data_IF_204766696523
#
_entry.id   IF_204766696523
#
_cell.length_a   1.000
_cell.length_b   1.000
_cell.length_c   1.000
_cell.angle_alpha   90.00
_cell.angle_beta   90.00
_cell.angle_gamma   90.00
#
_symmetry.space_group_name_H-M   'P 1'
#
loop_
_entity.id
_entity.type
_entity.pdbx_description
1 polymer ?
#
# COMPACT_ATOMS: atom_id res chain seq x y z
N UNK A 1 -9.36 -16.66 -12.76
CA UNK A 1 -8.84 -17.42 -11.77
C UNK A 1 -9.75 -18.42 -11.17
N UNK A 2 -9.93 -19.66 -10.51
CA UNK A 2 -10.66 -20.01 -9.67
C UNK A 2 -10.82 -19.45 -8.27
N UNK A 3 -11.39 -19.70 -7.45
CA UNK A 3 -11.30 -19.20 -6.13
C UNK A 3 -10.33 -20.18 -5.27
N UNK A 4 -10.20 -21.08 -5.61
CA UNK A 4 -8.75 -21.74 -5.21
C UNK A 4 -7.67 -21.40 -5.16
N UNK A 5 -7.24 -20.61 -6.13
CA UNK A 5 -6.02 -20.10 -6.42
C UNK A 5 -5.46 -18.96 -5.34
N UNK A 6 -7.06 -18.33 -5.47
CA UNK A 6 -6.51 -17.15 -4.31
C UNK A 6 -6.69 -17.68 -2.84
N UNK A 7 -7.44 -18.55 -2.67
CA UNK A 7 -7.33 -19.17 -0.96
C UNK A 7 -5.87 -19.51 -1.28
N UNK A 8 -5.59 -20.47 -1.54
CA UNK A 8 -4.24 -20.78 -1.81
C UNK A 8 -3.06 -20.10 -1.35
N UNK A 9 -2.69 -18.75 -2.41
CA UNK A 9 -1.90 -17.88 -1.98
C UNK A 9 -2.59 -17.06 -0.69
N UNK A 10 -3.66 -16.93 -0.53
CA UNK A 10 -3.97 -16.70 0.98
C UNK A 10 -3.76 -17.21 2.32
N UNK A 11 -3.49 -18.55 2.11
CA UNK A 11 -3.09 -19.48 2.80
C UNK A 11 -1.53 -19.33 3.22
N UNK A 12 -0.94 -19.08 1.83
CA UNK A 12 0.67 -19.15 1.55
C UNK A 12 1.18 -17.92 2.68
N UNK A 13 0.68 -16.26 2.30
CA UNK A 13 0.48 -15.18 2.98
C UNK A 13 0.47 -15.55 4.22
N UNK A 14 -1.03 -16.09 4.59
CA UNK A 14 -1.02 -16.05 6.13
C UNK A 14 -0.15 -16.98 6.83
N UNK A 15 0.21 -17.95 6.40
CA UNK A 15 1.17 -19.42 7.16
C UNK A 15 2.84 -18.55 7.26
N UNK A 16 3.02 -17.26 6.30
CA UNK A 16 4.28 -16.54 6.23
C UNK A 16 4.19 -15.17 7.23
N UNK A 17 3.27 -14.83 7.38
CA UNK A 17 3.01 -13.85 8.14
C UNK A 17 2.86 -14.28 9.96
N UNK A 18 2.91 -15.71 9.81
CA UNK A 18 2.07 -16.25 11.22
C UNK A 18 3.77 -17.23 11.57
N UNK A 19 4.82 -17.44 10.83
CA UNK A 19 5.59 -18.24 10.60
C UNK A 19 7.49 -17.61 11.26
N UNK A 20 6.64 -16.39 10.67
CA UNK A 20 8.31 -15.34 10.44
C UNK A 20 9.11 -15.10 12.17
N UNK A 21 10.08 -15.44 12.36
CA UNK A 21 10.47 -14.85 13.37
C UNK A 21 10.70 -13.84 13.88
N UNK A 22 10.44 -13.42 15.29
CA UNK A 22 11.09 -12.22 15.94
C UNK A 22 12.09 -11.78 15.40
N UNK A 23 11.99 -10.81 14.79
CA UNK A 23 13.82 -9.97 14.52
C UNK A 23 14.40 -9.43 15.46
N UNK A 24 15.39 -9.71 16.17
CA UNK A 24 16.29 -8.95 17.14
C UNK A 24 16.11 -7.05 17.22
N UNK A 25 16.00 -7.02 15.65
CA UNK A 25 15.73 -5.57 15.56
C UNK A 25 14.73 -5.13 15.37
N UNK A 26 13.72 -5.64 15.62
CA UNK A 26 11.82 -4.97 15.55
C UNK A 26 11.86 -4.35 16.89
N UNK A 27 11.54 -3.26 16.79
CA UNK A 27 11.12 -2.08 17.66
C UNK A 27 9.59 -2.86 18.22
N UNK A 28 9.10 -1.86 19.41
CA UNK A 28 7.80 -2.31 19.82
C UNK A 28 6.85 -1.57 18.81
N UNK A 29 7.13 -0.15 17.97
CA UNK A 29 6.49 0.64 17.35
C UNK A 29 5.93 -0.54 16.01
N UNK A 30 6.79 -1.08 15.70
CA UNK A 30 6.74 -2.13 14.68
C UNK A 30 5.72 -3.34 14.79
N UNK A 31 5.76 -3.43 16.09
CA UNK A 31 5.06 -5.05 16.46
C UNK A 31 3.48 -4.60 17.02
N UNK A 32 3.58 -3.33 17.30
CA UNK A 32 2.03 -2.68 17.30
C UNK A 32 1.66 -2.47 15.56
N UNK A 33 2.54 -2.27 14.84
CA UNK A 33 2.14 -1.66 13.45
C UNK A 33 1.79 -3.24 12.87
N UNK A 34 2.58 -4.43 12.93
CA UNK A 34 1.93 -5.86 12.44
C UNK A 34 0.57 -6.15 13.43
N UNK A 35 0.70 -5.81 14.50
CA UNK A 35 -0.94 -6.22 14.87
C UNK A 35 -2.04 -5.44 14.59
N UNK A 36 -1.73 -4.28 14.09
CA UNK A 36 -2.99 -3.70 13.28
C UNK A 36 -2.97 -4.02 11.57
N UNK A 37 -1.99 -4.39 11.01
CA UNK A 37 -1.94 -5.45 10.16
C UNK A 37 -2.60 -6.42 9.85
N UNK A 38 -2.49 -7.31 10.62
CA UNK A 38 -3.65 -8.41 10.92
C UNK A 38 -5.15 -7.88 10.97
N UNK A 39 -5.62 -6.80 11.57
CA UNK A 39 -6.58 -6.53 12.05
C UNK A 39 -6.92 -6.51 10.44
N UNK A 40 -6.37 -5.68 9.38
CA UNK A 40 -6.64 -5.65 7.49
C UNK A 40 -7.14 -7.03 7.02
N UNK A 41 -6.73 -7.89 7.92
CA UNK A 41 -7.40 -9.89 7.50
C UNK A 41 -8.64 -10.46 8.20
N UNK A 42 -7.92 -10.47 9.58
CA UNK A 42 -8.78 -11.18 10.34
C UNK A 42 -9.47 -10.00 12.08
N UNK A 43 -10.52 -10.07 12.45
CA UNK A 43 -11.15 -9.34 13.36
C UNK A 43 -9.98 -10.31 14.30
N UNK A 44 -9.71 -9.15 15.10
CA UNK A 44 -9.13 -9.24 16.82
C UNK A 44 -9.55 -7.75 17.49
N UNK A 45 -10.47 -8.17 18.55
CA UNK A 45 -11.13 -6.99 19.42
C UNK A 45 -9.65 -6.93 20.06
N UNK A 46 -8.59 -7.31 20.26
CA UNK A 46 -7.80 -7.36 21.22
C UNK A 46 -6.55 -6.02 20.59
N UNK A 47 -6.83 -6.11 19.57
CA UNK A 47 -5.95 -4.63 18.75
C UNK A 47 -6.59 -3.91 18.46
N UNK A 48 -7.44 -3.18 18.72
CA UNK A 48 -8.48 -2.24 18.28
C UNK A 48 -7.38 -0.59 18.83
N UNK A 49 -6.98 -1.26 20.52
CA UNK A 49 -6.52 -0.12 21.52
C UNK A 49 -5.29 0.70 20.24
N UNK A 50 -4.74 -0.68 20.05
CA UNK A 50 -3.12 -0.26 19.23
C UNK A 50 -3.63 0.61 18.00
N UNK A 51 -4.61 0.01 16.71
CA UNK A 51 -5.17 0.94 16.11
C UNK A 51 -5.37 1.87 16.41
N UNK A 52 -5.75 2.55 17.45
CA UNK A 52 -6.34 4.17 17.54
C UNK A 52 -5.26 4.94 18.16
N UNK A 53 -4.18 4.17 18.72
CA UNK A 53 -3.22 4.37 19.82
C UNK A 53 -2.58 5.01 18.68
N UNK A 54 -2.42 4.03 17.17
CA UNK A 54 -0.94 4.41 15.88
C UNK A 54 -1.64 5.44 15.24
N UNK A 55 -2.87 5.66 15.06
CA UNK A 55 -4.05 6.90 14.39
C UNK A 55 -3.30 8.41 14.89
N UNK A 56 -3.47 8.19 16.52
CA UNK A 56 -3.34 9.58 17.44
C UNK A 56 -1.43 9.70 17.16
N UNK A 57 -1.23 8.47 17.41
CA UNK A 57 0.64 8.94 17.30
C UNK A 57 1.08 9.85 15.72
N UNK A 58 0.24 9.32 14.80
CA UNK A 58 0.29 9.25 13.31
C UNK A 58 0.00 11.06 13.71
N UNK A 59 -1.15 11.07 13.90
CA UNK A 59 -1.52 12.20 13.42
C UNK A 59 -0.97 13.37 14.69
N UNK A 60 -0.47 13.33 15.45
CA UNK A 60 0.42 13.99 16.39
C UNK A 60 1.62 14.02 15.86
N UNK A 61 1.97 13.27 14.49
CA UNK A 61 3.44 13.74 14.19
C UNK A 61 4.27 12.93 14.69
N UNK A 62 4.56 11.94 15.45
CA UNK A 62 5.28 10.98 16.00
C UNK A 62 5.70 10.21 15.31
N UNK A 63 6.93 9.75 14.99
CA UNK A 63 7.53 8.87 14.48
C UNK A 63 7.66 7.60 14.76
N UNK A 64 7.13 6.65 13.86
CA UNK A 64 7.18 5.11 14.55
C UNK A 64 8.92 4.39 13.97
N UNK A 65 9.40 4.45 15.30
CA UNK A 65 10.42 3.51 15.24
C UNK A 65 10.82 2.73 14.44
N UNK A 66 11.82 2.53 13.49
CA UNK A 66 12.16 1.56 12.56
C UNK A 66 11.57 1.81 11.61
N UNK A 67 10.73 2.88 11.07
CA UNK A 67 10.33 2.96 10.13
C UNK A 67 11.11 4.77 9.58
N UNK A 68 11.80 4.99 9.74
CA UNK A 68 12.81 6.37 9.60
C UNK A 68 13.75 6.08 8.42
N UNK A 69 13.92 5.24 7.59
CA UNK A 69 14.36 4.60 6.72
C UNK A 69 14.41 5.20 5.46
N UNK A 70 13.22 6.06 5.17
CA UNK A 70 12.61 5.74 3.80
C UNK A 70 11.26 6.69 3.77
N UNK A 71 11.45 7.86 3.00
CA UNK A 71 10.27 8.43 2.89
C UNK A 71 8.68 7.96 3.04
N UNK A 72 8.63 6.97 2.11
CA UNK A 72 7.60 6.27 1.82
C UNK A 72 6.80 5.56 3.23
N UNK A 73 7.86 5.23 4.20
CA UNK A 73 7.52 4.00 5.16
C UNK A 73 6.52 4.99 5.95
N UNK A 74 6.30 6.27 6.69
CA UNK A 74 5.52 6.85 7.46
C UNK A 74 3.79 6.55 6.51
N UNK A 75 3.95 6.75 4.91
CA UNK A 75 2.62 6.61 4.57
C UNK A 75 1.84 5.13 4.33
N UNK A 76 2.97 4.36 4.66
CA UNK A 76 2.33 2.96 4.37
C UNK A 76 1.83 2.47 5.97
N UNK A 77 2.64 3.27 6.84
CA UNK A 77 2.16 2.91 8.55
C UNK A 77 0.28 3.99 8.18
N UNK A 78 0.61 4.34 8.10
CA UNK A 78 -0.64 5.31 7.70
C UNK A 78 -1.64 4.68 7.51
N UNK A 79 -1.59 3.86 5.70
CA UNK A 79 -2.35 3.01 5.55
C UNK A 79 -2.93 1.78 5.82
N UNK A 80 -1.84 0.83 6.60
CA UNK A 80 -2.02 -0.19 8.00
C UNK A 80 -3.70 0.46 8.83
N UNK A 81 -3.28 1.48 9.44
CA UNK A 81 -4.06 1.50 9.89
C UNK A 81 -5.48 2.44 9.31
N UNK A 82 -5.73 2.95 8.38
CA UNK A 82 -6.65 3.13 7.56
C UNK A 82 -7.20 2.22 7.32
N UNK A 83 -6.75 1.41 6.74
CA UNK A 83 -7.17 0.11 5.81
C UNK A 83 -7.50 -0.90 6.81
N UNK A 84 -6.83 -0.82 7.91
CA UNK A 84 -7.64 -1.96 9.38
C UNK A 84 -8.99 -1.69 9.69
N UNK A 85 -8.70 0.19 9.82
CA UNK A 85 -9.77 1.02 10.30
C UNK A 85 -11.54 0.74 9.46
N UNK A 86 -11.32 1.13 7.85
CA UNK A 86 -12.19 0.71 7.25
C UNK A 86 -12.70 -0.70 7.05
N UNK A 87 -11.88 -1.56 7.33
CA UNK A 87 -11.86 -3.12 7.07
C UNK A 87 -13.21 -3.62 8.07
N UNK A 88 -13.01 -3.04 9.86
CA UNK A 88 -13.40 -3.15 10.75
C UNK A 88 -14.49 -1.85 11.31
N UNK A 89 -14.78 -0.63 10.60
CA UNK A 89 -15.54 -0.08 10.69
C UNK A 89 -17.00 -0.09 11.41
N UNK A 90 -17.70 -1.01 10.59
CA UNK A 90 -18.92 -1.86 11.34
C UNK A 90 -18.98 -2.16 12.80
N UNK A 91 -17.79 -2.89 13.13
CA UNK A 91 -17.70 -3.33 14.60
C UNK A 91 -17.38 -2.96 15.07
N UNK A 92 -16.39 -1.96 15.12
CA UNK A 92 -15.87 -0.51 15.97
C UNK A 92 -16.84 -0.05 16.83
N UNK A 93 -16.42 0.53 18.20
CA UNK A 93 -16.88 0.76 19.31
C UNK A 93 -17.43 2.61 18.91
N UNK A 94 -18.16 3.21 18.91
CA UNK A 94 -18.97 4.37 18.43
C UNK A 94 -18.00 5.59 18.91
N UNK A 95 -16.98 5.24 20.66
CA UNK A 95 -16.20 5.62 21.41
C UNK A 95 -15.06 5.75 20.51
N UNK A 96 -14.37 4.41 19.35
CA UNK A 96 -13.61 4.70 18.91
C UNK A 96 -13.51 5.26 17.82
N UNK A 97 -14.39 5.11 16.93
CA UNK A 97 -15.04 6.46 15.73
C UNK A 97 -14.82 8.06 16.02
N UNK A 98 -15.38 8.13 17.12
CA UNK A 98 -15.20 9.60 17.96
C UNK A 98 -13.60 10.35 17.60
N UNK A 99 -12.49 9.43 18.45
CA UNK A 99 -11.61 9.61 18.86
C UNK A 99 -10.84 9.59 17.55
N UNK A 100 -11.10 8.67 16.18
CA UNK A 100 -10.72 8.61 15.11
C UNK A 100 -10.72 9.67 13.90
N UNK A 101 -11.74 9.81 14.00
CA UNK A 101 -12.45 10.85 13.08
C UNK A 101 -12.10 12.26 13.19
N UNK A 102 -11.62 12.77 14.57
CA UNK A 102 -10.43 14.27 14.58
C UNK A 102 -9.19 14.05 14.04
N UNK A 103 -8.47 12.40 14.07
CA UNK A 103 -7.72 12.77 14.29
C UNK A 103 -7.35 12.66 12.29
N UNK A 104 -8.29 11.99 11.65
CA UNK A 104 -8.34 12.09 9.76
C UNK A 104 -7.88 13.28 9.53
N UNK A 105 -8.66 14.28 10.50
CA UNK A 105 -8.75 15.66 9.70
C UNK A 105 -7.00 16.40 9.68
N UNK A 106 -6.95 16.14 10.59
CA UNK A 106 -5.28 16.23 11.41
C UNK A 106 -4.43 14.81 10.52
N UNK A 107 -4.85 14.20 9.77
CA UNK A 107 -3.85 13.48 8.76
C UNK A 107 -3.76 13.63 7.33
N UNK A 108 -5.53 13.93 7.11
CA UNK A 108 -5.67 14.72 5.65
C UNK A 108 -4.57 15.94 5.21
N UNK A 109 -4.77 17.01 6.51
CA UNK A 109 -3.48 18.08 5.74
C UNK A 109 -2.56 18.62 5.32
N UNK A 110 -1.57 17.57 5.48
CA UNK A 110 -0.66 17.65 4.95
C UNK A 110 -0.29 16.75 4.04
N UNK A 111 -1.56 15.97 3.56
CA UNK A 111 -1.66 15.25 2.18
C UNK A 111 -1.96 15.96 0.75
N UNK A 112 -2.84 16.90 1.32
CA UNK A 112 -3.40 17.99 0.32
C UNK A 112 -2.25 18.70 -0.08
N UNK A 113 -1.03 18.53 0.17
CA UNK A 113 0.05 19.31 -0.43
C UNK A 113 -0.09 18.95 -1.83
N UNK A 114 -0.56 17.43 -2.47
CA UNK A 114 -0.94 17.69 -4.07
C UNK A 114 -1.45 18.09 -4.66
N UNK A 115 -2.42 19.22 -4.21
CA UNK A 115 -2.94 20.01 -5.36
C UNK A 115 -2.41 20.38 -6.16
N UNK A 116 -0.86 20.82 -6.07
CA UNK A 116 -0.13 21.71 -7.04
C UNK A 116 -0.18 20.30 -8.53
N UNK A 117 -0.27 19.28 -7.74
CA UNK A 117 -0.34 18.14 -8.88
C UNK A 117 -1.38 17.92 -9.91
N UNK A 118 -3.03 18.42 -9.23
CA UNK A 118 -4.23 18.49 -10.04
C UNK A 118 -4.38 18.16 -11.20
N UNK A 119 -3.28 19.19 -11.77
CA UNK A 119 -3.58 20.27 -13.43
C UNK A 119 -2.22 19.25 -14.12
N UNK A 120 -1.39 19.06 -13.27
CA UNK A 120 0.18 18.73 -14.25
C UNK A 120 0.65 17.61 -12.97
N UNK A 121 1.23 16.07 -13.77
CA UNK A 121 1.50 15.07 -12.91
C UNK A 121 3.08 15.79 -11.88
N UNK A 122 3.45 15.04 -11.13
CA UNK A 122 4.49 15.55 -10.36
C UNK A 122 5.64 15.15 -11.41
N UNK A 123 6.70 15.51 -11.28
CA UNK A 123 7.80 14.90 -10.83
C UNK A 123 7.84 13.23 -11.25
N UNK A 124 9.00 12.60 -12.16
CA UNK A 124 9.23 11.09 -12.06
C UNK A 124 10.11 10.74 -10.35
N UNK A 125 10.56 11.72 -10.39
CA UNK A 125 11.50 11.33 -9.07
C UNK A 125 10.35 11.42 -7.07
N UNK A 126 9.17 11.83 -7.54
CA UNK A 126 8.14 12.18 -7.05
C UNK A 126 7.05 11.73 -6.94
N UNK A 127 7.08 10.73 -8.03
CA UNK A 127 5.15 10.43 -8.58
C UNK A 127 4.80 9.05 -7.16
N UNK A 128 5.70 7.81 -7.05
CA UNK A 128 6.08 7.08 -6.20
C UNK A 128 5.38 7.71 -4.59
N UNK A 129 5.44 8.75 -3.88
CA UNK A 129 5.11 9.28 -2.96
C UNK A 129 3.94 10.22 -3.17
N UNK A 130 3.86 10.73 -4.12
CA UNK A 130 3.00 11.63 -4.53
C UNK A 130 1.41 10.82 -4.87
N UNK A 131 1.81 9.63 -5.38
CA UNK A 131 0.74 8.39 -5.72
C UNK A 131 -0.12 7.82 -4.24
N UNK A 132 1.26 7.75 -3.14
CA UNK A 132 0.71 7.40 -1.89
C UNK A 132 -0.38 8.39 -1.20
N UNK A 133 0.48 9.49 -0.96
CA UNK A 133 -0.50 10.64 -0.49
C UNK A 133 -1.66 10.78 -1.13
N UNK A 134 -1.90 10.78 -2.25
CA UNK A 134 -3.55 11.13 -3.34
C UNK A 134 -3.83 9.37 -2.73
N UNK A 135 -3.68 8.60 -2.94
CA UNK A 135 -4.10 7.04 -2.35
C UNK A 135 -4.85 7.49 -0.68
N UNK A 136 -3.80 7.92 0.19
CA UNK A 136 -3.95 7.99 1.50
C UNK A 136 -5.28 9.15 1.32
N UNK A 137 -5.36 10.15 0.93
CA UNK A 137 -6.18 11.37 0.96
C UNK A 137 -7.80 10.28 0.43
N UNK A 138 -7.74 9.92 -0.33
CA UNK A 138 -8.58 9.38 -1.49
C UNK A 138 -9.33 8.65 -0.09
N UNK A 139 -8.79 7.09 0.86
CA UNK A 139 -8.91 6.24 1.75
C UNK A 139 -9.81 7.15 2.77
N UNK A 140 -9.05 8.25 3.04
CA UNK A 140 -9.20 9.54 4.57
C UNK A 140 -10.52 10.37 3.98
N UNK A 141 -10.84 10.07 2.54
CA UNK A 141 -11.72 10.96 2.11
C UNK A 141 -12.98 10.73 2.28
N UNK A 142 -12.89 9.48 1.77
CA UNK A 142 -13.96 8.24 1.90
C UNK A 142 -14.47 7.46 2.97
N UNK A 143 -13.61 7.75 4.14
CA UNK A 143 -14.10 7.63 5.50
C UNK A 143 -14.97 8.73 6.33
N UNK A 144 -14.35 9.15 5.35
CA UNK A 144 -15.31 10.93 6.21
C UNK A 144 -16.06 11.41 5.43
N UNK A 145 -17.02 10.96 4.45
CA UNK A 145 -17.15 11.24 3.57
C UNK A 145 -17.23 13.23 2.67
N UNK A 146 -15.54 13.33 2.71
CA UNK A 146 -15.33 14.73 2.44
C UNK A 146 -14.87 14.76 1.07
N UNK A 147 -16.42 14.86 0.05
CA UNK A 147 -16.21 14.83 -1.76
C UNK A 147 -14.66 15.72 -2.53
N UNK A 148 -14.05 16.50 -1.37
CA UNK A 148 -13.43 17.91 -1.91
C UNK A 148 -12.06 16.76 -2.23
N UNK A 149 -12.04 16.28 -0.88
CA UNK A 149 -10.88 15.61 -0.61
C UNK A 149 -10.67 14.50 -1.69
N UNK A 150 -11.65 13.60 -1.52
CA UNK A 150 -11.82 12.41 -2.63
C UNK A 150 -11.62 12.94 -4.06
N UNK A 151 -12.11 14.19 -4.94
CA UNK A 151 -12.06 14.64 -6.41
C UNK A 151 -10.50 14.99 -6.20
N UNK A 152 -9.90 15.77 -5.23
CA UNK A 152 -8.48 16.02 -5.20
C UNK A 152 -7.41 15.20 -5.58
N UNK A 153 -8.04 13.71 -5.03
CA UNK A 153 -7.02 12.39 -4.91
C UNK A 153 -6.92 11.80 -6.11
N UNK A 154 -8.21 11.71 -6.60
CA UNK A 154 -8.89 10.89 -8.07
C UNK A 154 -8.21 12.41 -9.09
N UNK A 155 -7.92 13.13 -9.05
CA UNK A 155 -7.65 14.40 -10.22
C UNK A 155 -6.29 14.03 -10.31
N UNK A 156 -5.56 14.07 -9.07
CA UNK A 156 -4.19 13.63 -8.92
C UNK A 156 -3.74 12.54 -9.57
N UNK A 157 -4.36 11.63 -8.94
CA UNK A 157 -4.03 9.86 -9.77
C UNK A 157 -4.17 9.83 -10.93
N UNK A 158 -5.49 10.59 -11.61
CA UNK A 158 -5.10 10.67 -13.18
C UNK A 158 -4.32 11.94 -13.95
N UNK A 159 -4.07 12.32 -13.12
CA UNK A 159 -2.54 13.27 -14.09
C UNK A 159 -1.78 12.44 -14.30
N UNK A 160 -1.30 11.23 -13.06
CA UNK A 160 -0.29 10.15 -13.30
C UNK A 160 -0.63 9.12 -14.29
N UNK A 161 -1.96 8.76 -14.36
CA UNK A 161 -1.97 7.50 -14.79
C UNK A 161 -2.22 7.94 -16.39
N UNK A 162 -2.53 9.06 -17.29
CA UNK A 162 -2.83 9.80 -17.90
C UNK A 162 -1.40 10.23 -18.99
N UNK A 163 -0.34 10.41 -18.10
CA UNK A 163 1.06 10.75 -18.40
C UNK A 163 1.29 9.73 -19.52
N UNK A 164 1.87 10.06 -20.54
CA UNK A 164 2.49 9.45 -21.48
C UNK A 164 4.26 9.14 -21.07
N UNK A 165 4.58 7.45 -20.82
CA UNK A 165 5.57 7.34 -20.20
C UNK A 165 6.49 5.80 -21.74
N UNK A 166 7.18 6.69 -21.95
CA UNK A 166 7.89 5.29 -22.59
C UNK A 166 8.06 4.03 -22.34
N UNK A 167 7.93 2.61 -23.06
CA UNK A 167 7.44 1.53 -22.84
C UNK A 167 6.77 1.17 -21.53
N UNK A 168 5.46 2.27 -21.25
CA UNK A 168 4.91 1.85 -20.12
C UNK A 168 5.24 1.43 -19.00
N UNK A 169 6.43 1.84 -18.18
CA UNK A 169 6.50 2.31 -16.80
C UNK A 169 5.86 3.01 -16.05
N UNK A 170 5.83 3.20 -15.04
CA UNK A 170 5.20 4.23 -14.05
C UNK A 170 5.83 5.84 -14.36
N UNK A 171 7.29 5.65 -14.41
CA UNK A 171 8.23 6.81 -14.69
C UNK A 171 9.45 6.37 -14.98
N UNK A 172 9.78 7.12 -16.00
CA UNK A 172 11.32 7.40 -16.23
C UNK A 172 12.64 7.17 -15.93
N UNK A 173 13.21 6.45 -15.80
CA UNK A 173 14.75 5.96 -15.28
C UNK A 173 15.38 7.61 -15.25
N UNK A 174 16.10 8.38 -14.29
CA UNK A 174 16.73 9.11 -14.44
C UNK A 174 18.15 8.49 -14.85
N UNK A 175 18.99 9.66 -15.54
CA UNK A 175 20.03 9.07 -15.77
C UNK A 175 21.30 8.99 -14.58
N UNK A 176 20.69 10.08 -13.34
CA UNK A 176 21.64 9.50 -11.93
C UNK A 176 21.21 8.49 -11.36
N UNK A 177 19.68 8.28 -11.60
CA UNK A 177 19.35 6.37 -10.55
C UNK A 177 19.90 5.38 -11.56
N UNK A 178 20.63 4.72 -10.28
CA UNK A 178 20.73 3.36 -10.43
C UNK A 178 19.21 2.39 -10.93
N UNK A 179 19.55 1.41 -11.25
CA UNK A 179 18.48 0.77 -11.97
C UNK A 179 17.51 0.43 -10.69
N UNK A 180 18.27 -0.56 -9.88
CA UNK A 180 17.55 -0.64 -8.38
C UNK A 180 17.05 0.36 -7.59
N UNK A 181 17.37 1.91 -7.47
CA UNK A 181 16.85 3.02 -7.21
C UNK A 181 15.68 3.27 -7.76
N UNK A 182 15.77 3.35 -9.05
CA UNK A 182 14.49 3.47 -9.76
C UNK A 182 13.37 2.25 -9.63
N UNK A 183 13.75 1.20 -10.13
CA UNK A 183 12.64 0.22 -9.43
C UNK A 183 11.84 -0.25 -8.14
N UNK A 184 12.83 0.15 -7.34
CA UNK A 184 12.30 0.36 -6.24
C UNK A 184 10.82 0.92 -5.76
N UNK A 185 10.97 3.02 -6.65
CA UNK A 185 10.15 3.41 -6.74
C UNK A 185 9.27 3.20 -7.43
N UNK A 186 9.61 2.67 -9.05
CA UNK A 186 7.93 2.16 -9.62
C UNK A 186 7.20 1.61 -9.18
N UNK A 187 8.10 0.35 -7.81
CA UNK A 187 7.18 -0.88 -7.50
C UNK A 187 6.67 -0.51 -6.35
N UNK A 188 6.89 0.72 -5.53
CA UNK A 188 6.04 1.73 -4.68
C UNK A 188 4.60 2.15 -5.14
N UNK A 189 5.28 3.27 -5.65
CA UNK A 189 4.36 3.67 -6.92
C UNK A 189 3.24 2.97 -7.38
N UNK A 190 3.55 1.71 -8.04
CA UNK A 190 2.71 0.35 -8.40
C UNK A 190 1.81 -0.18 -6.80
N UNK A 191 2.28 -0.25 -6.28
CA UNK A 191 1.51 -0.73 -4.92
C UNK A 191 0.78 0.70 -4.41
N UNK A 192 0.88 1.74 -4.64
CA UNK A 192 -0.42 2.52 -4.08
C UNK A 192 -1.25 2.83 -5.48
N UNK A 193 -1.13 2.70 -6.64
CA UNK A 193 -1.86 2.59 -7.50
C UNK A 193 -2.86 1.34 -7.79
N UNK A 194 -2.31 0.62 -7.81
CA UNK A 194 -3.02 -0.96 -7.48
C UNK A 194 -4.27 -1.05 -6.36
N UNK A 195 -3.70 -0.11 -4.84
CA UNK A 195 -4.75 0.05 -4.27
C UNK A 195 -5.52 1.11 -4.28
N UNK A 196 -5.37 2.18 -5.08
CA UNK A 196 -6.37 3.32 -5.55
C UNK A 196 -7.52 2.57 -6.62
N UNK A 197 -6.69 1.85 -7.21
CA UNK A 197 -7.54 0.99 -8.44
C UNK A 197 -8.60 0.32 -7.81
N UNK A 198 -8.14 -0.42 -6.78
CA UNK A 198 -9.38 -1.43 -6.09
C UNK A 198 -10.25 -1.15 -5.35
N UNK A 199 -9.99 -0.06 -4.86
CA UNK A 199 -10.61 1.15 -4.18
C UNK A 199 -11.92 1.62 -4.59
N UNK A 200 -11.52 1.78 -5.70
CA UNK A 200 -12.18 3.15 -6.41
C UNK A 200 -13.17 2.25 -7.38
N UNK A 201 -12.55 1.15 -7.69
CA UNK A 201 -13.00 0.40 -8.81
C UNK A 201 -12.50 1.02 -10.46
N UNK A 202 -11.52 1.51 -10.48
CA UNK A 202 -11.69 2.24 -11.70
C UNK A 202 -10.59 1.71 -12.60
N UNK A 203 -11.25 0.96 -13.51
CA UNK A 203 -10.95 0.21 -14.77
C UNK A 203 -9.78 0.95 -15.44
N UNK A 204 -9.95 2.27 -15.83
CA UNK A 204 -8.34 2.99 -16.57
C UNK A 204 -7.48 2.73 -15.42
N UNK A 205 -7.19 2.72 -14.15
CA UNK A 205 -6.02 3.01 -13.10
C UNK A 205 -6.35 1.32 -12.83
N UNK A 206 -6.85 0.26 -13.28
CA UNK A 206 -6.76 -1.32 -13.22
C UNK A 206 -5.84 -1.25 -14.77
N UNK A 207 -6.08 -0.87 -15.10
CA UNK A 207 -5.41 -1.46 -16.69
C UNK A 207 -4.58 -0.67 -16.41
N UNK A 208 -3.45 0.52 -15.95
CA UNK A 208 -2.66 1.08 -15.92
C UNK A 208 -1.41 0.08 -14.78
N UNK A 209 -2.27 -0.33 -13.93
CA UNK A 209 -1.46 -1.38 -12.90
C UNK A 209 -0.93 -2.27 -14.01
N UNK A 210 -2.08 -3.13 -14.79
CA UNK A 210 -1.45 -4.23 -15.43
C UNK A 210 -0.24 -3.54 -16.21
N UNK A 211 -0.13 -2.50 -17.19
CA UNK A 211 0.55 -2.14 -17.88
C UNK A 211 2.30 -1.98 -17.27
N UNK A 212 2.17 -1.57 -16.06
CA UNK A 212 3.17 -0.83 -15.65
C UNK A 212 4.04 -2.60 -14.53
N UNK A 213 3.06 -3.15 -14.76
CA UNK A 213 3.95 -4.65 -13.88
C UNK A 213 4.01 -5.70 -15.03
N UNK A 214 3.70 -5.29 -16.21
CA UNK A 214 3.75 -6.14 -17.18
C UNK A 214 5.37 -5.63 -18.05
N UNK A 215 6.07 -3.99 -17.99
CA UNK A 215 7.01 -3.66 -18.08
C UNK A 215 8.13 -4.03 -17.18
N UNK A 216 7.60 -4.33 -15.62
CA UNK A 216 8.41 -4.95 -15.09
C UNK A 216 8.95 -6.19 -15.21
N UNK A 217 8.00 -7.18 -15.63
CA UNK A 217 7.66 -8.32 -15.82
C UNK A 217 8.63 -8.51 -16.59
N UNK A 218 9.26 -8.26 -17.89
CA UNK A 218 9.95 -8.13 -19.36
C UNK A 218 11.01 -7.12 -19.05
N UNK A 219 11.12 -6.62 -18.50
CA UNK A 219 12.25 -5.40 -18.45
C UNK A 219 13.41 -5.26 -17.59
N UNK A 220 12.63 -6.11 -16.17
CA UNK A 220 13.35 -5.74 -14.86
C UNK A 220 13.28 -7.51 -14.10
N UNK A 221 14.37 -6.99 -13.45
CA UNK A 221 14.42 -8.47 -12.43
C UNK A 221 13.98 -7.54 -11.18
N UNK A 222 13.19 -7.39 -10.72
CA UNK A 222 13.18 -6.81 -9.78
C UNK A 222 13.40 -7.80 -8.38
N UNK A 223 14.54 -7.53 -7.63
CA UNK A 223 15.24 -8.50 -6.50
C UNK A 223 14.80 -7.69 -5.36
N UNK A 224 14.16 -6.29 -5.43
CA UNK A 224 13.82 -5.90 -4.07
C UNK A 224 12.50 -6.47 -3.84
N UNK A 225 11.66 -7.29 -4.69
CA UNK A 225 10.40 -8.31 -4.38
C UNK A 225 10.29 -9.29 -3.17
N UNK A 226 12.14 -9.39 -2.97
CA UNK A 226 12.04 -10.49 -2.26
C UNK A 226 11.77 -10.09 -0.66
N UNK A 227 12.67 -9.12 -0.22
CA UNK A 227 12.17 -8.62 0.95
C UNK A 227 11.69 -7.32 1.00
N UNK A 228 11.47 -6.97 0.70
CA UNK A 228 9.75 -5.71 0.32
C UNK A 228 8.88 -6.42 -0.98
N UNK A 229 8.38 -6.77 -0.81
CA UNK A 229 7.18 -6.92 -2.05
C UNK A 229 6.44 -6.07 -2.25
N UNK A 230 6.92 -4.68 -2.58
CA UNK A 230 5.76 -3.92 -3.15
C UNK A 230 5.80 -4.08 -4.14
N UNK A 231 4.41 -3.95 -4.67
CA UNK A 231 3.49 -4.08 -5.70
C UNK A 231 3.34 -5.34 -6.00
N UNK A 232 3.55 -6.12 -5.05
CA UNK A 232 3.05 -7.65 -5.64
C UNK A 232 1.68 -7.86 -5.88
N UNK A 233 0.81 -7.06 -5.30
CA UNK A 233 -0.71 -7.35 -5.86
C UNK A 233 -1.02 -6.61 -7.38
N UNK A 234 -0.57 -5.95 -7.76
CA UNK A 234 -0.69 -5.24 -9.19
C UNK A 234 0.13 -6.74 -10.00
N UNK A 235 1.21 -7.59 -9.65
CA UNK A 235 1.54 -8.49 -10.06
C UNK A 235 0.81 -10.00 -10.34
N UNK A 236 0.06 -9.96 -8.88
CA UNK A 236 -1.26 -10.82 -8.69
C UNK A 236 -2.96 -10.35 -9.46
N UNK A 237 -2.91 -9.39 -9.80
CA UNK A 237 -3.99 -8.56 -10.10
C UNK A 237 -4.55 -9.58 -11.57
N UNK A 238 -3.66 -9.04 -12.90
CA UNK A 238 -3.35 -9.73 -13.73
C UNK A 238 -3.25 -11.08 -14.05
N UNK A 239 -4.09 -11.59 -15.07
CA UNK A 239 -3.59 -13.25 -15.44
C UNK A 239 -2.03 -13.33 -16.01
N UNK A 240 -1.96 -12.39 -16.94
CA UNK A 240 -0.38 -12.03 -17.69
C UNK A 240 0.54 -11.91 -16.85
N UNK A 241 0.96 -11.62 -15.58
CA UNK A 241 2.13 -11.30 -14.69
C UNK A 241 1.58 -12.14 -13.57
N UNK A 242 0.56 -12.44 -13.67
CA UNK A 242 0.09 -13.85 -12.47
C UNK A 242 1.59 -14.71 -11.94
N UNK A 243 2.35 -15.29 -12.66
CA UNK A 243 3.06 -16.21 -12.60
C UNK A 243 4.05 -15.41 -11.74
N UNK A 244 4.66 -14.62 -12.09
CA UNK A 244 6.00 -13.53 -11.51
C UNK A 244 4.82 -12.84 -10.67
N UNK A 245 3.89 -13.06 -10.09
CA UNK A 245 3.65 -12.56 -8.42
C UNK A 245 3.70 -13.67 -7.50
N UNK A 246 3.18 -14.68 -8.36
CA UNK A 246 3.37 -16.09 -7.49
C UNK A 246 4.88 -16.52 -7.19
N UNK A 247 5.74 -16.27 -8.39
CA UNK A 247 7.08 -16.74 -8.07
C UNK A 247 7.88 -15.56 -6.78
N UNK A 248 7.09 -14.80 -6.67
CA UNK A 248 7.50 -13.42 -5.74
C UNK A 248 7.37 -13.77 -4.02
N UNK A 249 6.19 -14.39 -4.05
CA UNK A 249 5.77 -14.96 -3.06
C UNK A 249 6.56 -16.20 -2.25
N UNK A 250 6.94 -16.94 -3.38
CA UNK A 250 7.70 -18.37 -3.18
C UNK A 250 9.25 -17.91 -2.41
N UNK A 251 9.97 -16.95 -3.01
CA UNK A 251 10.78 -16.37 -3.01
C UNK A 251 10.81 -15.32 -1.54
N UNK A 252 9.66 -15.00 -1.22
CA UNK A 252 9.31 -14.12 0.07
C UNK A 252 9.66 -15.60 1.05
N UNK A 253 9.04 -16.30 0.59
CA UNK A 253 9.22 -18.02 1.46
C UNK A 253 10.38 -18.30 2.16
N UNK A 254 11.01 -18.22 0.90
CA UNK A 254 12.66 -19.20 0.95
C UNK A 254 13.74 -18.14 1.60
N UNK A 255 13.93 -17.06 1.45
CA UNK A 255 14.52 -15.63 2.27
C UNK A 255 14.17 -15.47 3.29
N UNK A 256 12.86 -15.83 3.78
CA UNK A 256 12.60 -15.25 5.28
C UNK A 256 12.25 -13.86 4.94
N UNK A 257 10.83 -13.43 5.80
CA UNK A 257 10.70 -11.99 6.32
C UNK A 257 10.54 -11.13 7.19
N UNK A 258 10.50 -9.86 7.04
CA UNK A 258 10.80 -9.77 8.55
C UNK A 258 10.45 -7.98 8.28
N UNK A 259 9.69 -7.23 9.79
CA UNK A 259 9.40 -5.91 9.77
C UNK A 259 8.38 -5.78 8.29
N UNK A 260 8.65 -4.36 7.73
CA UNK A 260 8.11 -4.17 6.21
C UNK A 260 7.49 -5.17 5.28
N UNK A 261 7.95 -6.14 4.79
CA UNK A 261 8.09 -7.64 4.00
C UNK A 261 6.82 -7.70 4.64
N UNK A 262 6.46 -8.18 5.97
CA UNK A 262 5.20 -8.44 6.51
C UNK A 262 4.13 -7.81 6.36
N UNK A 263 4.79 -5.98 6.44
CA UNK A 263 3.07 -5.37 6.19
C UNK A 263 2.49 -5.66 5.27
N UNK A 264 3.57 -5.42 3.96
CA UNK A 264 3.22 -5.44 2.93
C UNK A 264 2.29 -6.71 2.28
N UNK A 265 3.19 -8.09 2.56
CA UNK A 265 2.22 -9.41 2.33
C UNK A 265 0.58 -9.51 3.23
N UNK A 266 0.92 -8.52 4.07
CA UNK A 266 -0.63 -8.73 4.68
C UNK A 266 -1.86 -8.32 4.15
N UNK A 267 -0.70 -6.54 3.60
CA UNK A 267 -1.80 -6.18 2.51
C UNK A 267 -2.21 -6.34 1.36
N UNK A 268 -1.25 -7.02 0.90
CA UNK A 268 -1.51 -7.95 -0.58
C UNK A 268 -2.64 -8.83 -0.05
N UNK A 269 -2.92 -9.80 1.01
CA UNK A 269 -3.80 -10.64 1.41
C UNK A 269 -5.23 -9.99 1.31
N UNK A 270 -5.37 -8.81 2.10
CA UNK A 270 -6.15 -7.57 2.29
C UNK A 270 -6.89 -7.35 0.37
N UNK A 271 -6.24 -7.04 -0.08
CA UNK A 271 -6.45 -6.77 -1.66
C UNK A 271 -6.90 -7.95 -2.33
N UNK A 272 -6.39 -9.03 -2.14
CA UNK A 272 -6.91 -10.49 -2.71
C UNK A 272 -7.95 -10.70 -2.34
N UNK A 273 -8.84 -10.52 -0.80
CA UNK A 273 -9.21 -10.71 -0.45
C UNK A 273 -10.78 -10.09 -1.29
N UNK A 274 -10.12 -8.83 -1.18
CA UNK A 274 -11.59 -7.28 -1.68
C UNK A 274 -11.66 -7.89 -2.69
N UNK A 275 -10.39 -8.64 -3.81
CA UNK A 275 -11.00 -8.51 -5.47
C UNK A 275 -11.38 -9.64 -5.76
N UNK A 276 -11.66 -10.81 -4.59
CA UNK A 276 -12.66 -12.13 -4.76
C UNK A 276 -14.25 -11.85 -4.22
N UNK A 277 -14.06 -10.74 -3.71
CA UNK A 277 -15.45 -10.13 -3.69
C UNK A 277 -16.20 -9.35 -4.84
#
# INVERSE_FOLDING_TARGET
MTDNDFNQYRKIVMDLIQQAPLSAKQTADLDDLMSVARLMIEDDPTAHQTLIDGISKLAAGQKIEGLDKRPVYPLLAMHVHLAAFAKRYLVLPDSIWETAASDFETLAKPLRAIETFKDTPPSYLETDTVLWQAWLLLLIGSLRHADDDIALAKAVINTVVEREVPEQSLTVQDIEDTLDAWTYRELIGLHALANAALFDRNDKWADRVEEVAMHHLYNTQPDHCTSEPWGLFGFLWSEKTRMFGVQQIHDCKAYGLVGVGRILLADAVRCLNEFAE
#
